data_IF_398967121637
#
_entry.id   IF_398967121637
#
_cell.length_a   1.000
_cell.length_b   1.000
_cell.length_c   1.000
_cell.angle_alpha   90.00
_cell.angle_beta   90.00
_cell.angle_gamma   90.00
#
_symmetry.space_group_name_H-M   'P 1'
#
loop_
_entity.id
_entity.type
_entity.pdbx_description
1 polymer ?
#
# COMPACT_ATOMS: atom_id res chain seq x y z
N UNK A 1 -15.98 16.86 19.18
CA UNK A 1 -15.72 17.39 17.91
C UNK A 1 -16.89 16.61 16.90
N UNK A 2 -17.12 17.30 16.23
CA UNK A 2 -17.94 16.68 15.27
C UNK A 2 -17.39 16.54 13.68
N UNK A 3 -17.49 15.42 13.34
CA UNK A 3 -16.85 15.00 11.39
C UNK A 3 -17.73 14.91 10.64
N UNK A 4 -17.80 15.32 9.50
CA UNK A 4 -18.54 14.87 8.88
C UNK A 4 -18.49 14.44 7.90
N UNK A 5 -18.83 13.38 7.29
CA UNK A 5 -18.08 12.32 6.12
C UNK A 5 -19.30 12.58 5.20
N UNK A 6 -19.05 12.64 3.97
CA UNK A 6 -20.22 12.72 3.13
C UNK A 6 -21.22 13.66 3.82
N UNK A 7 -22.76 12.92 3.47
CA UNK A 7 -23.93 13.41 4.13
C UNK A 7 -24.20 13.32 5.84
N UNK A 8 -22.83 12.36 6.44
CA UNK A 8 -23.19 11.59 7.61
C UNK A 8 -22.12 12.38 8.45
N UNK A 9 -23.01 12.72 10.00
CA UNK A 9 -21.98 13.91 10.58
C UNK A 9 -21.60 12.88 12.13
N UNK A 10 -20.65 12.39 12.59
CA UNK A 10 -20.01 12.00 13.88
C UNK A 10 -19.51 12.64 15.18
N UNK A 11 -20.11 12.22 15.90
CA UNK A 11 -19.60 13.03 17.02
C UNK A 11 -18.80 12.29 18.07
N UNK A 12 -17.39 12.89 18.24
CA UNK A 12 -16.05 11.90 19.13
C UNK A 12 -15.99 13.08 19.76
N UNK A 13 -15.80 11.95 21.15
CA UNK A 13 -15.43 12.62 22.57
C UNK A 13 -14.34 12.64 22.08
N UNK A 14 -13.54 13.61 23.40
CA UNK A 14 -11.75 13.94 23.46
C UNK A 14 -11.44 12.57 24.35
N UNK A 15 -10.83 11.90 23.28
CA UNK A 15 -10.10 11.40 23.66
C UNK A 15 -10.50 9.38 22.97
N UNK A 16 -11.12 9.85 21.79
CA UNK A 16 -11.38 8.76 21.13
C UNK A 16 -9.66 8.51 20.36
N UNK A 17 -9.84 6.80 19.88
CA UNK A 17 -8.64 6.60 19.08
C UNK A 17 -9.06 6.12 17.90
N UNK A 18 -8.75 6.95 16.68
CA UNK A 18 -9.27 6.31 15.47
C UNK A 18 -8.29 5.70 14.93
N UNK A 19 -8.48 4.59 14.52
CA UNK A 19 -7.59 3.89 13.49
C UNK A 19 -7.87 4.02 12.11
N UNK A 20 -6.67 4.17 11.05
CA UNK A 20 -7.46 4.34 9.73
C UNK A 20 -7.14 2.79 8.72
N UNK A 21 -8.14 2.25 8.38
CA UNK A 21 -8.00 0.91 7.95
C UNK A 21 -7.50 0.95 6.36
N UNK A 22 -5.73 1.02 6.34
CA UNK A 22 -5.32 1.25 5.18
C UNK A 22 -5.40 -0.30 4.33
N UNK A 23 -5.88 -1.34 4.40
CA UNK A 23 -5.84 -2.48 3.84
C UNK A 23 -7.50 -2.59 3.15
N UNK A 24 -8.25 -1.93 3.70
CA UNK A 24 -9.94 -2.00 3.16
C UNK A 24 -9.71 -1.42 1.99
N UNK A 25 -9.18 0.10 2.36
CA UNK A 25 -8.57 1.15 1.06
C UNK A 25 -7.95 0.65 -0.11
N UNK A 26 -7.38 -0.12 0.03
CA UNK A 26 -6.58 -1.20 -0.93
C UNK A 26 -7.10 -2.71 -1.14
N UNK A 27 -8.02 -2.60 -0.89
CA UNK A 27 -8.58 -3.87 -1.20
C UNK A 27 -10.36 -3.81 -1.51
N UNK A 28 -10.76 -2.74 -1.74
CA UNK A 28 -12.18 -1.97 -1.44
C UNK A 28 -12.65 -2.87 -2.88
N UNK A 29 -12.18 -3.12 -4.07
CA UNK A 29 -12.94 -4.06 -4.89
C UNK A 29 -11.42 -5.55 -5.13
N UNK A 30 -12.59 -6.26 -5.33
CA UNK A 30 -11.73 -7.87 -5.34
C UNK A 30 -10.84 -7.91 -6.33
N UNK A 31 -10.57 -7.25 -7.68
CA UNK A 31 -9.56 -6.72 -8.61
C UNK A 31 -8.71 -6.38 -8.29
N UNK A 32 -8.16 -6.15 -6.77
CA UNK A 32 -7.07 -5.72 -6.10
C UNK A 32 -6.43 -6.42 -5.25
N UNK A 33 -7.05 -7.86 -5.02
CA UNK A 33 -6.30 -8.97 -4.67
C UNK A 33 -5.57 -9.23 -4.95
N UNK A 34 -5.30 -9.15 -6.33
CA UNK A 34 -4.06 -10.23 -7.53
C UNK A 34 -3.17 -9.20 -7.25
N UNK A 35 -1.92 -9.64 -7.21
CA UNK A 35 -0.54 -8.77 -7.60
C UNK A 35 -0.57 -8.38 -9.31
N UNK A 36 -0.95 -7.33 -10.07
CA UNK A 36 -1.28 -6.73 -11.14
C UNK A 36 0.17 -5.23 -10.92
N UNK A 37 1.17 -5.53 -11.13
CA UNK A 37 1.79 -3.77 -11.66
C UNK A 37 1.19 -2.94 -12.47
N UNK A 38 0.44 -3.26 -13.47
CA UNK A 38 0.01 -2.51 -14.65
C UNK A 38 -0.72 -1.90 -13.93
N UNK A 39 -1.60 -1.84 -13.14
CA UNK A 39 -2.82 -0.95 -11.97
C UNK A 39 -2.22 -0.06 -11.76
N UNK A 40 -0.46 0.20 -11.78
CA UNK A 40 0.41 1.99 -11.30
C UNK A 40 0.76 2.15 -12.32
N UNK A 41 0.99 1.56 -13.47
CA UNK A 41 0.87 2.18 -15.11
C UNK A 41 0.24 2.85 -15.70
N UNK A 42 -1.09 2.43 -15.63
CA UNK A 42 -2.16 2.95 -16.55
C UNK A 42 -2.84 3.79 -15.71
N UNK A 43 -2.76 4.51 -14.63
CA UNK A 43 -3.49 5.47 -14.02
C UNK A 43 -3.04 6.62 -13.78
N UNK A 44 -3.82 7.86 -14.21
CA UNK A 44 -3.61 9.16 -13.48
C UNK A 44 -4.47 9.09 -11.88
N UNK A 45 -3.41 8.80 -10.91
CA UNK A 45 -3.69 9.43 -9.27
C UNK A 45 -5.20 9.11 -8.93
N UNK A 46 -6.37 8.20 -9.70
CA UNK A 46 -7.47 7.59 -8.68
C UNK A 46 -7.44 6.31 -7.95
N UNK A 47 -6.30 5.95 -7.98
CA UNK A 47 -5.82 4.97 -6.75
C UNK A 47 -5.31 5.54 -5.44
N UNK A 48 -6.67 4.94 -4.45
CA UNK A 48 -6.14 5.82 -2.95
C UNK A 48 -4.94 5.07 -2.69
N UNK A 49 -3.66 5.02 -3.11
CA UNK A 49 -2.38 4.77 -2.53
C UNK A 49 -1.62 5.12 -1.94
N UNK A 50 -1.71 5.25 -0.22
CA UNK A 50 -1.11 6.14 0.57
C UNK A 50 -0.31 5.02 1.36
N UNK A 51 0.93 4.14 1.10
CA UNK A 51 1.60 3.26 1.61
C UNK A 51 2.16 3.50 2.88
N UNK A 52 2.16 4.70 2.93
CA UNK A 52 3.20 5.54 4.16
C UNK A 52 2.38 6.71 4.71
N UNK A 53 0.53 6.44 4.50
CA UNK A 53 0.12 7.41 4.98
C UNK A 53 -0.52 8.87 4.08
N UNK A 54 -0.96 9.68 4.63
CA UNK A 54 -1.07 10.74 3.72
C UNK A 54 -1.73 12.12 4.98
N UNK A 55 -1.48 13.11 4.24
CA UNK A 55 -1.30 14.47 5.25
C UNK A 55 -0.54 14.79 6.08
N UNK A 56 -0.74 15.64 6.91
CA UNK A 56 0.50 15.92 7.99
C UNK A 56 0.69 15.40 9.00
N UNK A 57 0.36 13.95 9.28
CA UNK A 57 0.62 13.20 9.77
C UNK A 57 1.08 11.72 8.77
N UNK A 58 2.02 12.09 7.75
CA UNK A 58 2.05 10.93 6.61
C UNK A 58 3.85 10.60 6.86
N UNK A 59 4.29 9.14 6.66
CA UNK A 59 6.00 9.02 7.05
C UNK A 59 6.10 10.59 6.55
N UNK A 60 7.79 11.31 7.46
CA UNK A 60 8.30 11.83 7.26
C UNK A 60 9.25 11.52 5.70
N UNK A 61 9.52 10.29 5.67
CA UNK A 61 10.65 9.73 4.79
C UNK A 61 10.22 8.96 3.89
N UNK A 62 8.89 9.18 3.66
CA UNK A 62 8.11 8.27 2.30
C UNK A 62 9.06 8.56 1.00
N UNK A 63 9.55 9.40 0.81
CA UNK A 63 10.66 9.26 -0.44
C UNK A 63 11.74 8.40 -0.74
N UNK A 64 12.22 8.80 0.64
CA UNK A 64 13.29 7.96 0.96
C UNK A 64 12.64 6.13 1.13
N UNK A 65 12.00 6.12 1.60
CA UNK A 65 11.62 4.43 1.30
C UNK A 65 11.37 4.28 0.36
N UNK A 66 10.48 4.70 -0.59
CA UNK A 66 10.01 4.36 -2.22
C UNK A 66 11.70 4.50 -3.15
N UNK A 67 12.09 5.41 -2.86
CA UNK A 67 13.73 5.40 -3.40
C UNK A 67 14.03 3.97 -3.11
N UNK A 68 14.50 3.73 -1.75
CA UNK A 68 15.15 2.40 -1.27
C UNK A 68 14.63 1.40 -1.75
N UNK A 69 13.41 1.06 -2.30
CA UNK A 69 12.56 -0.28 -3.26
C UNK A 69 13.35 -0.16 -4.30
N UNK A 70 12.76 1.12 -5.31
CA UNK A 70 13.22 1.37 -6.35
C UNK A 70 14.88 1.00 -7.23
N UNK A 71 15.01 1.31 -6.12
CA UNK A 71 17.39 1.53 -6.29
C UNK A 71 17.28 -0.24 -5.98
N UNK A 72 16.80 -0.84 -5.13
CA UNK A 72 17.09 -2.34 -5.01
C UNK A 72 16.41 -2.95 -6.01
N UNK A 73 15.47 -2.94 -6.52
CA UNK A 73 14.36 -3.73 -7.37
C UNK A 73 15.23 -3.67 -8.80
N UNK A 74 15.75 -1.97 -9.27
CA UNK A 74 16.43 -1.85 -10.29
C UNK A 74 17.86 -2.71 -10.54
N UNK A 75 18.95 -2.51 -8.97
CA UNK A 75 19.82 -3.86 -9.11
C UNK A 75 19.66 -4.93 -9.49
N UNK A 76 18.33 -5.42 -8.47
CA UNK A 76 18.58 -6.98 -8.40
C UNK A 76 17.62 -7.46 -10.08
N UNK A 77 17.02 -6.38 -10.75
CA UNK A 77 16.78 -7.12 -11.68
C UNK A 77 17.91 -6.75 -12.92
N UNK A 78 18.51 -6.11 -12.99
CA UNK A 78 19.53 -5.51 -14.18
C UNK A 78 20.62 -7.09 -13.57
N UNK A 79 21.03 -7.46 -12.24
CA UNK A 79 22.58 -7.88 -12.25
C UNK A 79 21.65 -9.49 -12.32
N UNK A 80 20.21 -10.30 -12.29
CA UNK A 80 20.12 -11.16 -11.46
C UNK A 80 18.62 -11.70 -12.84
N UNK A 81 18.83 -11.52 -14.17
CA UNK A 81 18.42 -11.95 -15.52
C UNK A 81 17.81 -13.20 -14.94
N UNK A 82 18.13 -13.73 -14.89
CA UNK A 82 18.02 -15.30 -14.14
C UNK A 82 17.99 -15.12 -12.32
N UNK A 83 16.48 -15.81 -11.93
CA UNK A 83 16.83 -16.23 -10.46
C UNK A 83 16.01 -17.29 -10.24
N UNK A 84 15.93 -18.19 -9.31
CA UNK A 84 15.16 -19.19 -8.76
C UNK A 84 14.38 -18.75 -7.32
N UNK A 85 13.28 -18.98 -7.25
CA UNK A 85 13.35 -18.78 -5.50
C UNK A 85 12.95 -19.93 -4.90
N UNK A 86 14.31 -20.57 -4.37
CA UNK A 86 14.58 -21.79 -3.30
C UNK A 86 13.45 -21.83 -2.49
N UNK A 87 12.38 -22.27 -2.29
CA UNK A 87 11.18 -22.09 -0.91
C UNK A 87 11.81 -23.80 -1.03
N UNK A 88 11.50 -23.95 0.38
CA UNK A 88 12.11 -25.50 1.03
C UNK A 88 10.76 -26.27 0.54
N UNK A 89 9.85 -26.38 0.22
CA UNK A 89 9.09 -26.76 -0.22
C UNK A 89 8.45 -26.86 -2.41
N UNK A 90 8.61 -25.98 -2.61
CA UNK A 90 8.90 -25.15 -4.33
C UNK A 90 7.28 -24.79 -3.79
N UNK A 91 6.80 -24.09 -3.06
CA UNK A 91 5.69 -23.97 -3.04
C UNK A 91 5.95 -22.40 -2.74
N UNK A 92 5.23 -21.33 -3.61
CA UNK A 92 5.33 -20.17 -3.49
C UNK A 92 4.61 -19.53 -2.60
N UNK A 93 5.43 -18.70 -1.23
CA UNK A 93 5.63 -18.48 -0.34
C UNK A 93 3.99 -17.44 0.24
N UNK A 94 3.14 -18.12 0.87
CA UNK A 94 2.33 -18.01 1.02
C UNK A 94 1.84 -16.53 2.14
N UNK A 95 1.50 -15.71 1.99
CA UNK A 95 1.72 -14.63 2.51
C UNK A 95 0.23 -14.24 3.04
N UNK A 96 -0.78 -15.03 3.40
CA UNK A 96 -1.81 -14.79 3.67
C UNK A 96 -3.01 -13.75 3.53
N UNK A 97 -2.96 -13.63 1.89
CA UNK A 97 -3.79 -12.66 1.50
C UNK A 97 -4.97 -13.44 1.18
#
# INVERSE_FOLDING_TARGET
>A
FEVVIGEKVYKLKKGTYIISNIYVVYHEKDSLLKFDPSRILNKNNNLCFIPFGNGGRSCPEKLIGLSIVKIFMANFLINNLEYEILTKDKEKPNFGL
#
